data_IF_196646591279
#
_entry.id   IF_196646591279
#
_cell.length_a   1.000
_cell.length_b   1.000
_cell.length_c   1.000
_cell.angle_alpha   90.00
_cell.angle_beta   90.00
_cell.angle_gamma   90.00
#
_symmetry.space_group_name_H-M   'P 1'
#
loop_
_entity.id
_entity.type
_entity.pdbx_description
1 polymer ?
#
# COMPACT_ATOMS: atom_id res chain seq x y z
N UNK A 1 -16.24 -10.93 28.12
CA UNK A 1 -14.93 -11.50 27.49
C UNK A 1 -13.54 -10.92 28.04
N UNK A 2 -12.92 -11.26 28.93
CA UNK A 2 -11.55 -10.73 29.74
C UNK A 2 -10.92 -10.68 28.58
N UNK A 3 -9.79 -9.26 28.68
CA UNK A 3 -8.71 -9.04 27.56
C UNK A 3 -7.67 -9.66 28.18
N UNK A 4 -7.26 -10.36 27.43
CA UNK A 4 -5.88 -10.79 27.93
C UNK A 4 -4.87 -10.07 27.89
N UNK A 5 -4.45 -9.24 28.96
CA UNK A 5 -2.86 -8.25 28.74
C UNK A 5 -2.06 -8.71 28.60
N UNK A 6 -1.34 -8.30 27.13
CA UNK A 6 -0.46 -9.03 27.09
C UNK A 6 1.16 -8.34 27.75
N UNK A 7 0.39 -7.46 28.83
CA UNK A 7 2.20 -6.94 29.41
C UNK A 7 1.15 -7.70 31.37
N UNK A 8 1.21 -8.97 31.72
CA UNK A 8 0.61 -9.23 32.58
C UNK A 8 1.71 -8.75 33.88
N UNK A 9 3.25 -9.25 34.13
CA UNK A 9 3.91 -7.95 35.47
C UNK A 9 4.17 -6.73 35.18
N UNK A 10 3.33 -6.21 34.19
CA UNK A 10 3.37 -4.25 34.63
C UNK A 10 2.06 -3.84 35.43
N UNK A 11 1.90 -3.34 36.69
CA UNK A 11 1.30 -2.88 37.51
C UNK A 11 0.45 -2.18 36.65
N UNK A 12 -1.40 -2.79 37.03
CA UNK A 12 -2.26 -2.13 36.60
C UNK A 12 -2.14 -0.29 37.06
N UNK A 13 -3.27 0.39 35.96
CA UNK A 13 -2.34 1.58 36.11
C UNK A 13 -3.51 2.09 37.84
N UNK A 14 -3.05 3.06 38.47
CA UNK A 14 -3.82 2.92 39.74
C UNK A 14 -5.51 3.68 39.03
N UNK A 15 -5.79 3.02 39.82
CA UNK A 15 -7.46 3.62 39.71
C UNK A 15 -7.56 5.12 39.83
N UNK A 16 -8.21 5.64 39.25
CA UNK A 16 -7.98 7.26 39.81
C UNK A 16 -8.79 7.54 40.92
N UNK A 17 -7.81 7.56 41.92
CA UNK A 17 -8.55 7.46 43.42
C UNK A 17 -9.08 9.05 43.91
N UNK A 18 -10.52 9.24 43.60
CA UNK A 18 -11.78 9.93 44.33
C UNK A 18 -11.54 9.91 45.77
N UNK A 19 -10.52 11.19 45.64
CA UNK A 19 -9.90 11.44 46.95
C UNK A 19 -11.24 12.74 47.56
N UNK A 20 -11.84 12.00 48.38
CA UNK A 20 -12.30 13.44 49.11
C UNK A 20 -11.42 13.79 50.54
N UNK A 21 -11.49 15.15 50.49
CA UNK A 21 -10.36 15.86 51.48
C UNK A 21 -11.04 15.37 53.18
N UNK A 22 -10.33 14.56 53.77
CA UNK A 22 -10.27 14.41 54.92
C UNK A 22 -9.57 15.89 55.64
N UNK A 23 -10.11 17.05 56.24
CA UNK A 23 -9.12 17.73 56.99
C UNK A 23 -8.19 17.53 57.67
N UNK A 24 -7.04 17.90 57.70
CA UNK A 24 -6.06 17.70 59.27
C UNK A 24 -4.99 17.86 58.45
N UNK A 25 -4.27 19.29 58.99
CA UNK A 25 -2.39 19.88 59.53
C UNK A 25 -1.87 19.91 57.78
N UNK A 26 -1.13 21.18 58.06
CA UNK A 26 -0.34 21.37 56.64
C UNK A 26 0.73 20.60 56.01
N UNK A 27 0.43 19.48 55.09
CA UNK A 27 1.38 19.13 54.41
C UNK A 27 2.46 19.75 53.58
N UNK A 28 3.50 19.76 53.37
CA UNK A 28 4.25 20.20 51.86
C UNK A 28 3.27 20.28 50.88
N UNK A 29 3.41 21.39 50.76
CA UNK A 29 3.06 21.48 49.05
C UNK A 29 3.58 20.26 47.90
N UNK A 30 2.17 19.57 47.41
CA UNK A 30 2.74 18.62 46.87
C UNK A 30 2.89 19.50 45.36
N UNK A 31 4.21 18.81 44.81
CA UNK A 31 4.66 19.47 43.64
C UNK A 31 3.14 19.42 42.53
N UNK A 32 2.73 20.43 41.68
CA UNK A 32 1.90 20.48 41.29
C UNK A 32 1.96 19.37 40.16
N UNK A 33 0.89 18.45 40.00
CA UNK A 33 0.78 17.54 39.00
C UNK A 33 1.10 18.52 37.60
N UNK A 34 2.31 17.73 36.48
CA UNK A 34 2.15 18.49 35.35
C UNK A 34 0.91 18.37 34.33
N UNK A 35 0.77 19.63 33.90
CA UNK A 35 -0.63 19.94 32.92
C UNK A 35 -0.24 19.21 31.72
N UNK A 36 -0.89 17.90 30.98
CA UNK A 36 -0.97 17.13 29.39
C UNK A 36 -1.99 17.29 29.17
N UNK A 37 -1.62 17.33 27.57
CA UNK A 37 -2.91 16.92 26.59
C UNK A 37 -3.06 15.12 26.60
N UNK A 38 -4.03 14.68 27.07
CA UNK A 38 -4.33 13.41 26.70
C UNK A 38 -4.77 13.02 25.83
N UNK A 39 -4.30 11.58 24.72
CA UNK A 39 -5.19 11.76 23.44
C UNK A 39 -6.60 10.97 24.19
N UNK A 40 -7.70 11.68 24.00
CA UNK A 40 -8.50 10.98 24.29
C UNK A 40 -9.50 10.15 23.17
N UNK A 41 -9.39 8.52 23.19
CA UNK A 41 -9.38 7.52 22.05
C UNK A 41 -11.00 7.58 21.89
N UNK A 42 -12.12 7.74 22.83
CA UNK A 42 -13.24 8.18 22.77
C UNK A 42 -13.84 9.28 22.48
N UNK A 43 -12.98 10.16 22.18
CA UNK A 43 -13.86 11.10 21.59
C UNK A 43 -14.23 11.08 20.20
N UNK A 44 -15.49 11.27 19.55
CA UNK A 44 -16.62 11.20 18.73
C UNK A 44 -16.14 12.24 17.79
N UNK A 45 -15.72 12.03 16.19
CA UNK A 45 -15.94 13.18 15.75
C UNK A 45 -16.45 12.71 14.46
N UNK A 46 -17.36 13.50 13.70
CA UNK A 46 -18.09 13.53 12.07
C UNK A 46 -16.91 14.24 11.80
N UNK A 47 -15.97 13.65 10.46
CA UNK A 47 -15.18 14.79 9.67
C UNK A 47 -15.60 14.51 8.06
N UNK A 48 -16.37 15.28 7.54
CA UNK A 48 -16.43 15.90 6.32
C UNK A 48 -15.04 16.55 5.79
N UNK A 49 -14.65 15.06 4.54
CA UNK A 49 -13.74 15.40 3.54
C UNK A 49 -14.14 15.44 2.29
N UNK A 50 -13.36 15.98 1.29
CA UNK A 50 -13.25 16.07 -0.04
C UNK A 50 -11.47 14.92 0.18
N UNK A 51 -11.88 13.96 -0.57
CA UNK A 51 -10.96 13.05 -0.63
C UNK A 51 -9.11 13.35 -1.40
N UNK A 52 -10.12 14.55 -2.07
CA UNK A 52 -9.03 15.15 -2.72
C UNK A 52 -7.68 16.38 -2.03
N UNK A 53 -8.38 17.00 -0.63
CA UNK A 53 -8.24 17.66 0.19
C UNK A 53 -6.91 16.98 1.17
N UNK A 54 -7.35 15.59 1.31
CA UNK A 54 -6.73 14.81 2.16
C UNK A 54 -4.92 14.49 1.74
N UNK A 55 -5.02 14.76 0.69
CA UNK A 55 -3.56 14.55 0.21
C UNK A 55 -2.56 15.94 -0.49
N UNK A 56 -1.59 16.46 0.03
CA UNK A 56 -0.73 17.75 -0.22
C UNK A 56 -0.53 17.64 -1.77
N UNK A 57 -1.08 18.84 -2.34
CA UNK A 57 -0.45 19.02 -3.82
C UNK A 57 0.55 18.54 -4.37
N UNK A 58 1.60 18.66 -3.99
CA UNK A 58 3.04 18.05 -4.00
C UNK A 58 3.36 16.81 -3.75
N UNK A 59 2.69 15.72 -2.83
CA UNK A 59 2.52 14.86 -2.26
C UNK A 59 3.10 13.95 -3.98
N UNK A 60 3.85 12.86 -4.05
CA UNK A 60 4.21 11.59 -4.96
C UNK A 60 3.20 11.08 -5.65
N UNK A 61 2.57 10.69 -5.26
CA UNK A 61 1.39 10.08 -5.61
C UNK A 61 0.33 10.44 -6.94
N UNK A 62 0.57 11.62 -6.71
CA UNK A 62 -0.58 12.70 -7.48
C UNK A 62 0.54 13.04 -9.14
N UNK A 63 1.93 12.98 -8.93
CA UNK A 63 2.96 12.84 -9.71
C UNK A 63 2.70 11.70 -10.67
N UNK A 64 2.50 10.73 -9.99
CA UNK A 64 2.42 9.24 -10.14
C UNK A 64 1.02 9.05 -11.08
N UNK A 65 -0.21 9.52 -10.66
CA UNK A 65 -1.42 10.08 -11.60
C UNK A 65 -1.10 10.11 -12.57
N UNK A 66 -0.74 11.40 -12.34
CA UNK A 66 -0.58 12.68 -13.67
C UNK A 66 0.51 11.62 -14.96
N UNK A 67 1.28 11.31 -14.64
CA UNK A 67 2.19 11.03 -15.39
C UNK A 67 1.57 9.55 -15.43
N UNK A 68 0.55 8.38 -15.53
CA UNK A 68 0.19 7.43 -15.89
C UNK A 68 -1.00 7.85 -16.83
N UNK A 69 -1.89 9.03 -16.50
CA UNK A 69 -2.51 9.46 -17.83
C UNK A 69 -2.09 9.98 -18.68
N UNK A 70 -1.22 10.06 -18.80
CA UNK A 70 0.07 10.19 -19.89
C UNK A 70 0.47 9.19 -20.56
N UNK A 71 0.42 8.04 -19.84
CA UNK A 71 1.09 6.63 -20.66
C UNK A 71 -0.11 5.93 -22.03
N UNK A 72 0.44 5.40 -22.76
CA UNK A 72 -0.78 4.68 -23.68
C UNK A 72 -0.95 3.52 -23.09
N UNK A 73 -2.21 3.56 -22.78
CA UNK A 73 -2.55 2.33 -21.77
C UNK A 73 -3.98 1.52 -22.66
N UNK A 74 -3.69 2.00 -24.40
CA UNK A 74 -4.81 1.41 -25.18
C UNK A 74 -4.90 0.30 -24.90
N UNK A 75 -3.29 -0.63 -25.30
CA UNK A 75 -3.48 -2.52 -24.92
C UNK A 75 -4.25 -2.47 -24.16
N UNK A 76 -4.25 -1.95 -22.70
CA UNK A 76 -4.84 -2.51 -21.95
C UNK A 76 -5.93 -2.77 -21.35
N UNK A 77 -6.91 -1.36 -21.98
CA UNK A 77 -8.10 -1.01 -22.04
C UNK A 77 -8.67 -2.40 -23.18
N UNK A 78 -8.16 -2.49 -24.68
CA UNK A 78 -7.98 -3.31 -25.44
C UNK A 78 -8.52 -4.73 -25.12
N UNK A 79 -8.10 -5.26 -24.28
CA UNK A 79 -7.92 -6.74 -23.40
C UNK A 79 -9.08 -6.49 -22.76
N UNK A 80 -9.70 -5.69 -22.32
CA UNK A 80 -11.28 -5.52 -21.49
C UNK A 80 -11.94 -6.24 -21.99
N UNK A 81 -12.47 -7.57 -21.83
CA UNK A 81 -13.92 -7.65 -22.81
C UNK A 81 -15.23 -8.06 -22.37
N UNK A 82 -15.16 -6.83 -21.27
CA UNK A 82 -16.83 -5.89 -20.32
C UNK A 82 -17.68 -5.16 -21.27
N UNK A 83 -18.07 -5.19 -22.45
CA UNK A 83 -18.11 -3.85 -22.72
C UNK A 83 -19.78 -3.59 -23.76
N UNK A 84 -20.21 -2.43 -23.68
CA UNK A 84 -21.72 -2.26 -23.71
C UNK A 84 -22.49 -1.95 -22.81
N UNK A 85 -23.73 -2.09 -23.22
CA UNK A 85 -24.95 -1.56 -22.00
C UNK A 85 -25.08 -3.22 -21.22
N UNK A 86 -24.83 -3.96 -21.66
CA UNK A 86 -25.31 -5.40 -21.08
C UNK A 86 -23.84 -5.73 -20.27
N UNK A 87 -24.04 -6.28 -18.99
CA UNK A 87 -22.84 -6.76 -18.56
C UNK A 87 -22.86 -7.45 -17.11
N UNK A 88 -21.84 -8.28 -16.75
CA UNK A 88 -21.66 -8.75 -15.78
C UNK A 88 -20.63 -7.71 -14.76
N UNK A 89 -19.76 -8.15 -13.93
CA UNK A 89 -19.53 -6.94 -12.86
C UNK A 89 -18.51 -5.94 -13.83
N UNK A 90 -18.23 -4.65 -13.66
CA UNK A 90 -17.45 -4.11 -14.61
C UNK A 90 -16.11 -4.57 -14.07
N UNK A 91 -14.61 -3.81 -15.48
CA UNK A 91 -13.40 -4.04 -14.74
C UNK A 91 -13.04 -3.30 -14.08
N UNK A 92 -11.90 -3.74 -13.44
CA UNK A 92 -11.00 -2.05 -12.60
C UNK A 92 -10.78 -1.22 -13.62
N UNK A 93 -10.23 0.29 -13.23
CA UNK A 93 -9.39 0.65 -14.64
C UNK A 93 -8.23 0.01 -14.64
N UNK A 94 -7.47 0.20 -15.57
CA UNK A 94 -5.95 -0.45 -15.72
C UNK A 94 -5.44 0.70 -15.80
N UNK A 95 -5.09 2.10 -15.26
CA UNK A 95 -4.93 3.10 -14.63
C UNK A 95 -4.74 3.09 -13.47
N UNK A 96 -5.35 2.95 -12.87
CA UNK A 96 -5.32 2.35 -11.38
C UNK A 96 -4.55 1.58 -11.20
N UNK A 97 -4.78 0.77 -11.39
CA UNK A 97 -3.67 -0.89 -11.21
C UNK A 97 -2.18 -0.49 -11.42
N UNK A 98 -1.90 0.17 -12.94
CA UNK A 98 -1.10 0.77 -13.24
C UNK A 98 -0.35 2.01 -12.24
N UNK A 99 -0.89 2.75 -11.74
CA UNK A 99 -0.28 3.91 -10.50
C UNK A 99 -0.12 3.41 -9.64
N UNK A 100 -1.21 2.23 -9.34
CA UNK A 100 -1.16 1.79 -7.54
C UNK A 100 -0.05 0.99 -8.07
N UNK A 101 0.64 0.11 -8.88
CA UNK A 101 2.08 -0.76 -8.58
C UNK A 101 3.19 0.43 -9.22
N UNK A 102 3.07 1.66 -9.95
CA UNK A 102 4.35 2.10 -9.81
C UNK A 102 4.44 3.05 -8.91
N UNK A 103 3.23 3.40 -7.66
CA UNK A 103 3.63 4.17 -6.67
C UNK A 103 4.08 3.05 -5.67
N UNK A 104 3.86 1.99 -5.47
CA UNK A 104 4.38 0.54 -4.76
C UNK A 104 5.51 0.40 -4.99
N UNK A 105 6.30 0.64 -6.05
CA UNK A 105 7.48 0.28 -6.27
C UNK A 105 8.76 1.47 -6.17
N UNK A 106 7.67 3.05 -6.51
CA UNK A 106 8.73 3.65 -5.42
C UNK A 106 8.77 3.76 -3.84
N UNK A 107 7.67 3.60 -3.61
CA UNK A 107 7.99 3.03 -1.89
C UNK A 107 8.61 1.57 -1.51
N UNK A 108 9.17 0.82 -1.79
CA UNK A 108 9.30 -0.47 -2.21
C UNK A 108 8.63 -1.69 -2.09
N UNK A 109 7.10 -1.51 -2.32
CA UNK A 109 6.39 -1.96 -1.79
C UNK A 109 6.19 -3.21 -2.94
N UNK A 110 6.82 -4.75 -2.38
CA UNK A 110 6.69 -5.33 -3.96
C UNK A 110 5.81 -6.28 -4.09
N UNK A 111 4.74 -6.32 -3.03
CA UNK A 111 3.61 -7.38 -2.62
C UNK A 111 2.63 -7.16 -2.71
N UNK A 112 1.42 -7.80 -3.94
CA UNK A 112 0.39 -7.71 -4.03
C UNK A 112 -0.91 -7.90 -2.88
N UNK A 113 -0.17 -8.40 -1.60
CA UNK A 113 -0.76 -8.56 -0.19
C UNK A 113 -0.83 -7.18 0.50
N UNK A 114 0.75 -6.74 0.76
CA UNK A 114 1.30 -4.93 1.42
C UNK A 114 0.36 -4.15 0.38
N UNK A 115 0.09 -4.47 -0.39
CA UNK A 115 -0.43 -2.90 -1.77
C UNK A 115 -1.76 -3.31 -1.07
N UNK A 116 -2.35 -4.65 -1.18
CA UNK A 116 -4.06 -4.21 -1.03
C UNK A 116 -4.06 -3.85 0.64
N UNK A 117 -3.55 -4.26 1.57
CA UNK A 117 -3.75 -3.71 2.45
C UNK A 117 -3.21 -1.80 2.88
N UNK A 118 -2.45 -1.25 1.90
CA UNK A 118 -1.75 -0.18 1.69
C UNK A 118 -3.66 0.75 1.06
N UNK A 119 -3.72 -0.20 -0.21
CA UNK A 119 -4.90 0.47 -0.39
C UNK A 119 -6.19 0.58 1.08
N UNK A 120 -6.05 0.01 1.83
CA UNK A 120 -7.33 -0.22 3.07
C UNK A 120 -7.10 1.38 3.76
N UNK A 121 -5.71 1.25 4.51
CA UNK A 121 -4.88 2.31 5.32
C UNK A 121 -4.37 3.19 5.00
N UNK A 122 -3.96 3.58 4.09
CA UNK A 122 -2.95 4.74 3.71
C UNK A 122 -3.23 5.47 2.66
N UNK A 123 -3.37 6.94 3.24
CA UNK A 123 -3.63 7.83 2.53
C UNK A 123 -3.65 7.77 1.27
N UNK A 124 -2.32 8.20 0.52
CA UNK A 124 -2.17 8.14 -0.75
C UNK A 124 -2.68 7.07 -1.88
N UNK A 125 -2.91 5.77 -1.17
CA UNK A 125 -3.52 4.93 -1.71
C UNK A 125 -4.72 4.89 -1.73
N UNK A 126 -5.12 5.29 -0.99
CA UNK A 126 -6.92 5.58 -0.65
C UNK A 126 -7.62 6.75 -1.56
N UNK A 127 -6.67 7.30 -1.57
CA UNK A 127 -6.52 9.03 -2.52
C UNK A 127 -6.54 8.30 -4.33
N UNK A 128 -5.19 7.29 -4.62
CA UNK A 128 -5.40 6.64 -6.12
C UNK A 128 -6.09 5.67 -5.95
N UNK A 129 -7.07 4.59 -5.30
CA UNK A 129 -8.36 4.27 -4.93
C UNK A 129 -9.15 5.01 -5.43
N UNK A 130 -9.71 6.13 -4.85
CA UNK A 130 -10.73 7.41 -5.66
C UNK A 130 -12.35 6.48 -5.34
N UNK A 131 -12.20 5.35 -3.91
CA UNK A 131 -13.34 4.84 -4.03
C UNK A 131 -13.33 3.45 -4.54
N UNK A 132 -12.21 2.63 -5.47
CA UNK A 132 -12.30 1.46 -6.12
C UNK A 132 -11.60 0.68 -5.00
N UNK A 133 -12.79 -0.50 -5.00
CA UNK A 133 -11.77 -1.34 -3.95
C UNK A 133 -10.92 -2.29 -4.48
N UNK A 134 -9.84 -2.58 -4.35
CA UNK A 134 -9.09 -3.40 -5.08
C UNK A 134 -7.94 -4.58 -3.71
N UNK A 135 -8.79 -5.59 -4.51
CA UNK A 135 -8.07 -7.04 -3.86
C UNK A 135 -6.85 -7.87 -4.16
N UNK A 136 -6.04 -8.02 -3.53
CA UNK A 136 -4.47 -8.68 -3.63
C UNK A 136 -4.28 -9.76 -4.98
N UNK A 137 -5.68 -10.30 -5.19
CA UNK A 137 -5.42 -11.08 -6.70
C UNK A 137 -5.65 -10.39 -7.81
N UNK A 138 -6.44 -9.49 -7.78
CA UNK A 138 -6.49 -8.19 -9.02
C UNK A 138 -5.22 -7.52 -9.13
N UNK A 139 -3.91 -7.33 -8.14
CA UNK A 139 -3.35 -6.85 -8.33
C UNK A 139 -2.23 -7.69 -9.08
N UNK A 140 -2.11 -8.86 -8.30
CA UNK A 140 -1.32 -9.86 -8.36
C UNK A 140 -1.92 -10.77 -10.28
N UNK A 141 -2.78 -10.50 -10.44
CA UNK A 141 -3.02 -10.70 -11.77
C UNK A 141 -2.88 -9.96 -12.92
N UNK A 142 -2.85 -8.72 -12.77
CA UNK A 142 -2.55 -7.70 -13.31
C UNK A 142 -1.47 -7.26 -13.62
N UNK A 143 -0.17 -7.67 -12.79
CA UNK A 143 1.44 -7.58 -12.70
C UNK A 143 1.84 -8.63 -13.77
N UNK A 144 1.08 -9.91 -13.26
CA UNK A 144 1.70 -11.51 -13.73
C UNK A 144 0.99 -11.33 -15.80
N UNK A 145 -0.12 -10.71 -16.07
CA UNK A 145 -0.49 -10.72 -17.11
C UNK A 145 -0.19 -10.04 -18.07
N UNK A 146 0.64 -9.10 -18.10
CA UNK A 146 0.99 -8.51 -18.32
C UNK A 146 2.23 -7.68 -18.34
N UNK A 147 3.28 -8.26 -17.81
CA UNK A 147 4.88 -8.44 -17.38
C UNK A 147 5.36 -7.66 -18.81
N UNK A 148 5.33 -8.07 -19.91
CA UNK A 148 6.00 -7.32 -21.14
C UNK A 148 5.46 -6.21 -21.46
N UNK A 149 3.97 -5.88 -21.13
CA UNK A 149 3.87 -4.73 -21.34
C UNK A 149 3.87 -3.47 -20.22
N UNK A 150 4.21 -4.28 -19.04
CA UNK A 150 4.68 -3.24 -18.08
C UNK A 150 6.25 -2.69 -18.45
N UNK A 151 7.15 -3.95 -18.42
CA UNK A 151 8.20 -3.59 -18.72
C UNK A 151 8.62 -2.65 -20.07
N UNK A 152 7.72 -2.60 -21.22
CA UNK A 152 7.89 -1.70 -22.01
C UNK A 152 7.39 -0.25 -21.61
N UNK A 153 6.30 -0.32 -21.02
CA UNK A 153 5.76 1.04 -20.16
C UNK A 153 7.06 2.00 -19.67
N UNK A 154 7.41 1.11 -19.05
CA UNK A 154 8.62 1.02 -17.93
C UNK A 154 9.82 1.87 -18.74
N UNK A 155 10.24 0.67 -20.08
CA UNK A 155 11.19 1.67 -20.36
C UNK A 155 11.23 2.80 -21.58
N UNK A 156 9.77 2.48 -22.26
CA UNK A 156 9.43 3.96 -22.81
C UNK A 156 8.94 5.15 -21.68
N UNK A 157 8.50 5.31 -20.86
CA UNK A 157 8.42 5.94 -19.63
C UNK A 157 10.82 6.89 -18.94
N UNK A 158 11.47 5.77 -18.87
CA UNK A 158 12.40 6.17 -18.68
C UNK A 158 13.04 7.07 -19.79
N UNK A 159 13.06 6.32 -21.07
CA UNK A 159 13.63 6.85 -22.45
C UNK A 159 12.97 8.54 -22.53
N UNK A 160 11.86 8.23 -22.01
CA UNK A 160 11.39 10.14 -21.80
C UNK A 160 11.88 10.90 -21.15
N UNK A 161 12.37 10.33 -19.88
CA UNK A 161 12.66 11.74 -18.99
C UNK A 161 13.79 11.92 -19.40
N UNK A 162 14.95 10.61 -19.89
CA UNK A 162 16.21 10.76 -20.72
C UNK A 162 16.13 12.11 -21.50
N UNK A 163 14.92 11.46 -22.74
CA UNK A 163 14.64 12.99 -23.46
C UNK A 163 14.34 14.31 -22.87
N UNK A 164 14.13 14.57 -22.36
CA UNK A 164 13.28 15.68 -21.39
C UNK A 164 14.37 15.88 -20.56
N UNK A 165 15.63 15.51 -20.09
CA UNK A 165 16.80 16.26 -19.62
C UNK A 165 16.41 15.80 -17.82
N UNK A 166 15.35 15.16 -17.57
CA UNK A 166 15.10 14.83 -16.21
C UNK A 166 15.54 13.49 -15.56
N UNK A 167 16.42 12.69 -16.43
CA UNK A 167 17.33 12.08 -15.98
C UNK A 167 18.77 11.69 -16.78
N UNK A 168 19.66 11.62 -15.82
CA UNK A 168 21.00 11.64 -16.69
C UNK A 168 21.44 9.85 -16.35
N UNK A 169 21.72 9.53 -17.31
CA UNK A 169 22.48 8.18 -17.83
C UNK A 169 23.85 7.80 -17.54
N UNK A 170 24.70 8.93 -17.19
CA UNK A 170 26.09 9.45 -16.98
C UNK A 170 26.52 7.89 -15.40
N UNK A 171 25.82 7.69 -14.36
CA UNK A 171 25.74 6.78 -13.42
C UNK A 171 24.67 6.07 -13.67
N UNK A 172 24.69 4.65 -13.91
CA UNK A 172 24.01 3.60 -13.73
C UNK A 172 24.58 2.55 -12.20
N UNK A 173 23.52 2.34 -11.52
CA UNK A 173 24.07 1.31 -10.35
C UNK A 173 22.86 0.13 -10.36
N UNK A 174 23.31 -1.13 -10.37
CA UNK A 174 22.45 -2.00 -10.65
C UNK A 174 23.06 -3.08 -9.39
N UNK A 175 21.78 -3.59 -8.58
CA UNK A 175 21.92 -3.87 -7.72
C UNK A 175 21.26 -5.61 -8.12
N UNK A 176 21.52 -6.55 -7.24
CA UNK A 176 21.15 -7.74 -7.72
C UNK A 176 20.39 -8.52 -6.42
N UNK A 177 19.62 -9.32 -6.30
CA UNK A 177 19.05 -10.24 -4.65
C UNK A 177 18.85 -11.41 -5.54
N UNK A 178 20.41 -12.57 -4.58
CA UNK A 178 20.21 -13.89 -4.41
C UNK A 178 18.42 -14.27 -4.03
N UNK A 179 18.10 -14.77 -4.90
CA UNK A 179 17.19 -15.55 -4.47
C UNK A 179 16.81 -17.10 -4.47
N UNK A 180 16.60 -17.91 -3.50
CA UNK A 180 16.41 -18.79 -3.37
C UNK A 180 15.57 -19.73 -4.17
N UNK A 181 15.89 -20.12 -5.48
CA UNK A 181 14.90 -21.22 -6.13
C UNK A 181 14.43 -22.56 -5.81
N UNK A 182 13.07 -22.47 -5.45
CA UNK A 182 12.84 -23.69 -5.10
C UNK A 182 12.75 -25.14 -5.89
N UNK A 183 14.33 -24.94 -5.93
CA UNK A 183 14.77 -26.45 -7.10
C UNK A 183 15.49 -26.96 -6.44
N UNK A 184 15.96 -27.88 -5.69
CA UNK A 184 16.84 -29.10 -4.93
C UNK A 184 16.79 -29.95 -6.46
N UNK A 185 17.82 -31.02 -5.38
CA UNK A 185 18.37 -31.74 -6.47
C UNK A 185 17.31 -33.34 -6.68
N UNK A 186 16.22 -33.24 -6.01
CA UNK A 186 15.04 -33.80 -6.04
C UNK A 186 13.98 -33.22 -7.02
N UNK A 187 14.23 -31.92 -7.46
CA UNK A 187 13.33 -31.92 -8.38
C UNK A 187 13.41 -31.72 -9.99
N UNK A 188 15.22 -32.31 -9.92
CA UNK A 188 15.33 -32.70 -11.41
C UNK A 188 14.57 -33.89 -12.14
N UNK A 189 13.74 -33.36 -13.09
CA UNK A 189 13.19 -34.75 -13.33
C UNK A 189 14.12 -34.99 -14.73
N UNK A 190 13.98 -36.23 -15.09
CA UNK A 190 14.54 -37.55 -16.27
C UNK A 190 13.47 -37.08 -17.24
N UNK A 191 13.67 -37.02 -18.10
CA UNK A 191 13.08 -37.36 -19.73
C UNK A 191 11.77 -38.01 -19.57
N UNK A 192 11.56 -39.13 -18.90
CA UNK A 192 10.76 -39.82 -18.73
C UNK A 192 9.85 -40.07 -17.98
N UNK A 193 10.07 -38.93 -16.79
CA UNK A 193 9.37 -38.60 -15.87
C UNK A 193 8.62 -37.38 -16.31
N UNK A 194 9.11 -36.20 -16.97
CA UNK A 194 8.45 -35.36 -17.22
C UNK A 194 7.30 -35.77 -18.31
N UNK A 195 7.84 -36.98 -19.36
CA UNK A 195 6.55 -37.52 -20.48
C UNK A 195 5.53 -37.84 -19.60
N UNK A 196 5.87 -38.35 -18.53
CA UNK A 196 4.36 -39.06 -17.54
C UNK A 196 3.80 -38.16 -17.13
N UNK A 197 3.89 -37.02 -16.72
CA UNK A 197 3.55 -35.66 -15.92
C UNK A 197 3.07 -34.68 -17.05
N UNK A 198 3.17 -35.03 -18.62
CA UNK A 198 2.61 -34.26 -19.39
C UNK A 198 1.45 -34.55 -19.95
N UNK A 199 0.65 -35.85 -19.58
CA UNK A 199 -0.41 -36.62 -19.97
C UNK A 199 -1.29 -36.55 -18.42
#
# INVERSE_FOLDING_TARGET
MSNPTLFPDLPTAPEAADSTPTVGGPAPSPVARPRVLEPDRNSVRLTTSDLDSLLPPDHNARAVWAYVQRMDLSPLYAAIRARGSHPGRPSIDPALLMALWLFATLEGVGSARALARLCESHIAYRWLCGGVTVNYHTLSDFRVKHVELLEKLLVDGVATLMAGGLVDMARVAQDGVRVRASAGAASFKRRKTIERAQR
#
